data_IF_576799156425
#
_entry.id   IF_576799156425
#
_cell.length_a   1.000
_cell.length_b   1.000
_cell.length_c   1.000
_cell.angle_alpha   90.00
_cell.angle_beta   90.00
_cell.angle_gamma   90.00
#
_symmetry.space_group_name_H-M   'P 1'
#
loop_
_entity.id
_entity.type
_entity.pdbx_description
1 polymer ?
#
# COMPACT_ATOMS: atom_id res chain seq x y z
N UNK A 1 -22.30 -2.31 3.24
CA UNK A 1 -21.35 -3.06 3.00
C UNK A 1 -21.27 -2.67 1.04
N UNK A 2 -20.36 -2.39 0.45
CA UNK A 2 -20.40 -2.42 -1.15
C UNK A 2 -19.61 -3.86 -1.17
N UNK A 3 -21.14 -4.92 -1.88
CA UNK A 3 -20.04 -6.03 -2.05
C UNK A 3 -20.04 -6.20 -3.92
N UNK A 4 -18.07 -6.48 -3.46
CA UNK A 4 -17.76 -6.36 -5.09
C UNK A 4 -17.23 -7.75 -4.97
N UNK A 5 -18.05 -8.06 -6.50
CA UNK A 5 -17.52 -9.27 -7.03
C UNK A 5 -16.55 -9.40 -8.33
N UNK A 6 -15.26 -10.32 -8.60
CA UNK A 6 -14.80 -10.14 -9.63
C UNK A 6 -15.08 -11.53 -10.29
N UNK A 7 -15.71 -11.62 -11.25
CA UNK A 7 -16.28 -13.20 -11.64
C UNK A 7 -15.59 -13.95 -12.81
N UNK A 8 -13.91 -13.10 -12.78
CA UNK A 8 -13.05 -13.83 -13.42
C UNK A 8 -11.95 -14.46 -12.49
N UNK A 9 -11.49 -14.00 -11.08
CA UNK A 9 -11.14 -14.69 -10.47
C UNK A 9 -12.49 -15.90 -10.25
N UNK A 10 -11.68 -17.27 -9.98
CA UNK A 10 -12.04 -18.43 -9.78
C UNK A 10 -11.48 -19.00 -8.51
N UNK A 11 -11.73 -17.99 -7.34
CA UNK A 11 -11.09 -18.30 -6.49
C UNK A 11 -11.87 -17.78 -5.11
N UNK A 12 -12.24 -17.85 -3.91
CA UNK A 12 -12.97 -17.65 -2.91
C UNK A 12 -12.22 -16.35 -2.82
N UNK A 13 -12.76 -14.95 -2.64
CA UNK A 13 -11.94 -13.83 -2.13
C UNK A 13 -12.87 -12.85 -0.60
N UNK A 14 -12.03 -12.62 -0.11
CA UNK A 14 -12.60 -11.89 1.21
C UNK A 14 -12.59 -10.69 1.29
N UNK A 15 -13.41 -9.42 1.33
CA UNK A 15 -12.63 -7.85 1.45
C UNK A 15 -12.18 -7.78 2.66
N UNK A 16 -10.86 -6.81 2.66
CA UNK A 16 -10.25 -6.39 3.41
C UNK A 16 -10.29 -4.83 3.53
N UNK A 17 -10.55 -3.79 3.06
CA UNK A 17 -10.74 -3.01 2.89
C UNK A 17 -11.20 -1.88 1.68
N UNK A 18 -10.97 -0.86 1.84
CA UNK A 18 -11.91 0.32 1.20
C UNK A 18 -11.09 1.42 1.23
N UNK A 19 -10.70 2.06 0.23
CA UNK A 19 -10.23 3.52 0.30
C UNK A 19 -11.64 4.40 -0.72
N UNK A 20 -11.00 5.85 -0.65
CA UNK A 20 -12.16 6.49 -1.47
C UNK A 20 -12.28 6.07 -2.66
N UNK A 21 -10.96 5.44 -3.68
CA UNK A 21 -10.80 5.06 -4.79
C UNK A 21 -10.87 3.31 -5.29
N UNK A 22 -10.89 3.06 -4.62
CA UNK A 22 -10.74 1.28 -4.63
C UNK A 22 -10.94 0.68 -3.09
N UNK A 23 -11.39 -0.64 -3.87
CA UNK A 23 -11.52 -1.66 -2.85
C UNK A 23 -10.25 -2.94 -2.79
N UNK A 24 -9.87 -3.39 -1.75
CA UNK A 24 -9.11 -4.32 -1.83
C UNK A 24 -9.76 -6.00 -1.18
N UNK A 25 -9.32 -6.88 -1.85
CA UNK A 25 -9.80 -8.72 -1.85
C UNK A 25 -8.76 -9.16 -1.23
N UNK A 26 -8.58 -10.16 -0.42
CA UNK A 26 -7.66 -11.06 -0.45
C UNK A 26 -8.51 -12.57 -0.68
N UNK A 27 -7.15 -12.94 -1.63
CA UNK A 27 -7.48 -14.63 -2.06
C UNK A 27 -6.65 -15.12 -1.77
N UNK A 28 -6.21 -15.93 -0.67
CA UNK A 28 -5.06 -16.69 -0.26
C UNK A 28 -3.94 -15.70 0.39
N UNK A 29 -2.37 -15.85 -0.27
CA UNK A 29 -1.98 -14.98 0.29
C UNK A 29 -1.45 -13.82 -0.61
N UNK A 30 -2.90 -13.40 -2.09
CA UNK A 30 -2.39 -12.35 -2.51
C UNK A 30 -3.85 -11.17 -2.28
N UNK A 31 -3.07 -9.94 -2.03
CA UNK A 31 -4.06 -8.83 -2.52
C UNK A 31 -4.40 -8.44 -3.64
N UNK A 32 -5.81 -8.25 -3.80
CA UNK A 32 -6.50 -7.61 -4.83
C UNK A 32 -7.21 -6.33 -4.88
N UNK A 33 -6.21 -5.43 -5.42
CA UNK A 33 -6.65 -4.03 -5.27
C UNK A 33 -7.65 -4.32 -6.60
N UNK A 34 -8.70 -3.62 -6.57
CA UNK A 34 -9.92 -3.36 -7.27
C UNK A 34 -9.95 -1.38 -7.36
N UNK A 35 -9.24 -0.84 -8.97
CA UNK A 35 -9.19 0.24 -9.55
C UNK A 35 -11.13 0.39 -10.09
N UNK A 36 -11.84 1.02 -9.73
CA UNK A 36 -12.95 1.02 -10.35
C UNK A 36 -13.19 2.49 -11.10
N UNK A 37 -12.72 2.03 -12.54
CA UNK A 37 -12.89 2.89 -13.75
C UNK A 37 -14.07 2.87 -14.28
N UNK A 38 -14.04 4.69 -13.88
CA UNK A 38 -15.77 5.01 -14.58
C UNK A 38 -16.31 4.39 -16.22
N UNK A 39 -17.25 4.82 -16.40
CA UNK A 39 -17.71 4.87 -17.86
C UNK A 39 -16.23 5.31 -18.79
N UNK A 40 -16.12 4.50 -19.35
CA UNK A 40 -14.00 4.77 -20.23
C UNK A 40 -14.48 3.62 -21.30
N UNK A 41 -14.11 4.11 -22.46
CA UNK A 41 -13.58 2.83 -23.68
C UNK A 41 -12.60 1.81 -23.56
N UNK A 42 -12.55 1.02 -24.32
CA UNK A 42 -11.30 0.10 -24.09
C UNK A 42 -10.28 0.45 -24.28
N UNK A 43 -9.73 1.31 -24.78
CA UNK A 43 -8.30 2.15 -25.39
C UNK A 43 -8.29 2.53 -24.04
N UNK A 44 -9.09 4.08 -23.64
CA UNK A 44 -8.53 4.80 -22.05
C UNK A 44 -8.54 3.67 -21.21
N UNK A 45 -9.01 1.98 -21.29
CA UNK A 45 -8.99 1.46 -19.96
C UNK A 45 -7.84 0.88 -20.11
N UNK A 46 -7.51 0.62 -21.07
CA UNK A 46 -5.66 -0.29 -21.65
C UNK A 46 -4.65 0.61 -21.48
N UNK A 47 -4.77 1.93 -21.91
CA UNK A 47 -4.22 2.93 -21.29
C UNK A 47 -3.89 3.32 -19.70
N UNK A 48 -4.62 2.91 -18.98
CA UNK A 48 -5.17 3.02 -17.31
C UNK A 48 -4.40 2.16 -16.88
N UNK A 49 -4.54 0.92 -17.56
CA UNK A 49 -3.91 -0.24 -16.37
C UNK A 49 -2.84 0.26 -16.97
N UNK A 50 -2.19 -0.01 -18.26
CA UNK A 50 -0.86 0.08 -18.45
C UNK A 50 0.06 1.17 -17.62
N UNK A 51 -0.89 2.35 -17.23
CA UNK A 51 -0.61 3.51 -16.36
C UNK A 51 -0.03 3.29 -14.86
N UNK A 52 -0.76 2.19 -14.53
CA UNK A 52 -1.26 1.61 -12.94
C UNK A 52 0.25 0.68 -12.78
N UNK A 53 -0.01 -0.64 -13.99
CA UNK A 53 1.55 -1.14 -14.04
C UNK A 53 2.53 -0.62 -13.87
N UNK A 54 2.92 -0.09 -14.91
CA UNK A 54 4.28 0.69 -15.13
C UNK A 54 4.44 1.55 -13.86
N UNK A 55 3.46 1.99 -13.51
CA UNK A 55 3.76 3.09 -11.90
C UNK A 55 4.26 2.29 -10.89
N UNK A 56 3.21 1.11 -10.56
CA UNK A 56 3.50 -0.29 -9.76
C UNK A 56 5.25 -0.74 -9.90
N UNK A 57 5.64 -1.08 -11.27
CA UNK A 57 6.88 -1.52 -11.88
C UNK A 57 8.17 -0.46 -11.29
N UNK A 58 7.81 0.57 -11.63
CA UNK A 58 8.56 1.54 -11.22
C UNK A 58 9.28 2.22 -9.93
N UNK A 59 8.18 1.87 -8.80
CA UNK A 59 8.43 2.59 -7.76
C UNK A 59 9.03 1.29 -6.88
N UNK A 60 9.02 -0.07 -7.74
CA UNK A 60 9.34 -1.25 -7.12
C UNK A 60 11.02 -0.99 -7.60
N UNK A 61 11.70 -0.78 -8.52
CA UNK A 61 12.93 -0.48 -8.46
C UNK A 61 13.72 0.51 -7.86
N UNK A 62 12.51 1.14 -7.13
CA UNK A 62 13.59 2.55 -6.19
C UNK A 62 12.97 1.96 -4.58
N UNK A 63 12.29 1.44 -4.51
CA UNK A 63 11.91 1.31 -3.10
C UNK A 63 11.64 -0.53 -2.73
N UNK A 64 12.26 -0.89 -1.69
CA UNK A 64 12.06 -1.96 -1.78
C UNK A 64 11.05 -2.66 -0.22
N UNK A 65 10.40 -1.20 0.56
CA UNK A 65 9.58 -1.46 1.13
C UNK A 65 8.21 -1.78 1.00
N UNK A 66 7.62 -2.27 -0.18
CA UNK A 66 6.38 -2.30 -0.63
C UNK A 66 6.26 -3.72 -1.01
N UNK A 67 5.39 -4.31 -0.05
CA UNK A 67 4.67 -5.80 -1.15
C UNK A 67 4.68 -6.27 -2.41
N UNK A 68 5.21 -7.61 -2.16
CA UNK A 68 5.59 -7.61 -4.10
C UNK A 68 4.24 -7.45 -4.91
N UNK A 69 4.99 -7.10 -6.47
CA UNK A 69 3.71 -7.13 -7.00
C UNK A 69 3.62 -7.65 -8.23
N UNK A 70 2.92 -9.01 -8.74
CA UNK A 70 2.74 -9.60 -9.77
C UNK A 70 2.17 -8.96 -10.97
N UNK A 71 1.64 -8.49 -10.89
CA UNK A 71 1.08 -7.56 -12.51
C UNK A 71 -0.49 -6.93 -12.41
N UNK A 72 -0.66 -6.28 -13.38
CA UNK A 72 -2.43 -5.74 -13.62
C UNK A 72 -3.32 -6.61 -15.06
N UNK A 73 -4.45 -6.72 -14.15
CA UNK A 73 -5.12 -6.79 -15.31
C UNK A 73 -6.45 -6.41 -15.63
N UNK A 74 -7.08 -6.08 -17.04
CA UNK A 74 -8.22 -5.43 -17.38
C UNK A 74 -9.54 -6.52 -16.59
N UNK A 75 -10.79 -6.18 -15.97
CA UNK A 75 -11.52 -7.21 -15.80
C UNK A 75 -13.03 -6.36 -15.82
N UNK A 76 -14.14 -7.26 -16.10
CA UNK A 76 -15.07 -6.56 -15.37
C UNK A 76 -15.86 -7.29 -13.70
N UNK A 77 -16.07 -5.86 -13.10
CA UNK A 77 -16.60 -6.46 -11.83
C UNK A 77 -18.21 -6.18 -11.68
N UNK A 78 -18.90 -6.81 -10.82
CA UNK A 78 -19.92 -6.56 -10.00
C UNK A 78 -19.62 -5.41 -8.81
N UNK A 79 -20.41 -4.90 -8.55
CA UNK A 79 -20.61 -3.77 -7.90
C UNK A 79 -22.09 -3.88 -7.51
N UNK A 80 -22.45 -3.99 -6.56
CA UNK A 80 -23.96 -3.27 -6.36
C UNK A 80 -25.25 -3.78 -7.38
N UNK A 81 -24.72 -4.78 -7.62
CA UNK A 81 -25.43 -5.43 -9.18
C UNK A 81 -25.37 -5.03 -10.32
N UNK A 82 -25.18 -4.22 -10.49
CA UNK A 82 -23.87 -3.31 -11.74
C UNK A 82 -23.01 -4.15 -11.95
N UNK A 83 -22.66 -4.28 -13.51
CA UNK A 83 -21.35 -4.67 -13.77
C UNK A 83 -20.10 -3.24 -14.50
N UNK A 84 -19.30 -3.07 -13.95
CA UNK A 84 -18.33 -2.12 -14.00
C UNK A 84 -16.79 -2.59 -14.40
N UNK A 85 -16.36 -1.70 -15.52
CA UNK A 85 -14.86 -1.68 -16.23
C UNK A 85 -13.94 -1.53 -14.70
N UNK A 86 -12.75 -2.41 -14.53
CA UNK A 86 -12.46 -1.82 -13.37
C UNK A 86 -10.93 -2.82 -13.98
N UNK A 87 -9.38 -2.36 -13.59
CA UNK A 87 -8.23 -2.60 -13.48
C UNK A 87 -7.92 -3.28 -12.00
N UNK A 88 -7.44 -4.74 -11.96
CA UNK A 88 -7.42 -5.31 -10.90
C UNK A 88 -5.84 -5.47 -10.91
N UNK A 89 -5.50 -4.80 -9.72
CA UNK A 89 -3.61 -5.18 -9.32
C UNK A 89 -3.89 -5.94 -8.54
N UNK A 90 -2.45 -7.19 -7.95
CA UNK A 90 -1.99 -8.35 -7.61
C UNK A 90 -0.96 -7.99 -6.88
N UNK A 91 -0.95 -8.32 -5.81
CA UNK A 91 0.47 -7.75 -4.97
C UNK A 91 0.07 -9.29 -3.60
N UNK A 92 1.10 -9.27 -2.91
CA UNK A 92 1.62 -10.39 -2.32
C UNK A 92 0.17 -9.68 -1.04
N UNK A 93 -0.19 -10.18 0.23
CA UNK A 93 -1.40 -10.27 0.94
C UNK A 93 -0.47 -9.76 1.75
N UNK A 94 0.24 -8.73 2.79
CA UNK A 94 0.53 -8.67 4.08
C UNK A 94 -0.56 -7.88 5.23
N UNK A 95 -0.75 -8.46 6.19
CA UNK A 95 -2.01 -8.13 7.40
C UNK A 95 -1.15 -7.14 7.78
N UNK A 96 -2.77 -5.84 7.43
CA UNK A 96 -2.48 -4.20 8.54
C UNK A 96 -1.81 -4.84 9.61
N UNK A 97 -1.18 -3.73 10.30
CA UNK A 97 -0.74 -3.83 11.61
C UNK A 97 -1.93 -3.42 12.39
N UNK A 98 -2.26 -4.28 13.37
CA UNK A 98 -3.34 -4.17 14.54
C UNK A 98 -2.66 -3.93 16.17
N UNK A 99 -1.47 -3.90 16.14
CA UNK A 99 -0.87 -3.42 17.48
C UNK A 99 0.58 -3.06 17.63
N UNK A 100 0.59 -2.08 18.06
CA UNK A 100 1.59 -1.30 18.28
C UNK A 100 2.65 -1.27 19.39
N UNK A 101 3.37 -2.68 19.01
CA UNK A 101 4.17 -2.25 20.31
C UNK A 101 5.54 -1.41 20.25
N UNK A 102 6.50 -1.20 21.17
CA UNK A 102 7.50 0.19 21.00
C UNK A 102 8.92 -1.02 19.81
N UNK A 103 8.96 -2.01 19.39
CA UNK A 103 9.46 -2.50 18.27
C UNK A 103 9.13 -2.62 17.00
N UNK A 104 8.02 -2.42 16.97
CA UNK A 104 6.81 -1.80 15.55
C UNK A 104 6.97 -0.61 15.31
N UNK A 105 7.09 0.12 16.32
CA UNK A 105 7.04 1.93 16.77
C UNK A 105 8.26 1.69 15.62
N UNK A 106 9.52 1.52 16.15
CA UNK A 106 10.54 2.02 15.64
C UNK A 106 11.00 1.02 14.63
N UNK A 107 10.03 -0.14 14.02
CA UNK A 107 10.35 -0.07 12.63
C UNK A 107 9.36 0.47 11.70
N UNK A 108 8.80 1.18 12.59
CA UNK A 108 7.81 2.19 11.11
C UNK A 108 8.75 3.04 11.02
N UNK A 109 8.98 3.60 12.47
CA UNK A 109 9.81 5.45 11.80
C UNK A 109 11.39 4.94 11.29
N UNK A 110 11.98 4.14 11.61
CA UNK A 110 12.98 3.55 10.11
C UNK A 110 12.28 3.48 9.38
N UNK A 111 11.14 3.00 8.60
CA UNK A 111 10.41 3.02 7.05
C UNK A 111 10.56 4.23 6.67
N UNK A 112 9.71 5.36 7.65
CA UNK A 112 9.50 6.75 7.07
C UNK A 112 10.78 7.22 7.19
N UNK A 113 11.92 7.44 7.58
CA UNK A 113 13.20 7.81 7.22
C UNK A 113 13.45 7.17 6.03
N UNK A 114 13.43 5.86 5.98
CA UNK A 114 14.17 5.14 4.24
C UNK A 114 13.35 5.62 3.15
N UNK A 115 12.28 6.02 3.70
CA UNK A 115 11.27 6.41 2.22
C UNK A 115 11.69 7.98 2.37
N UNK A 116 11.85 8.87 3.53
CA UNK A 116 12.22 10.11 3.17
C UNK A 116 13.90 10.31 2.39
N UNK A 117 14.33 9.89 3.13
CA UNK A 117 15.93 9.37 2.19
C UNK A 117 16.11 9.32 0.75
N UNK A 118 14.93 8.55 0.15
CA UNK A 118 14.42 7.93 -1.45
C UNK A 118 13.73 8.76 -1.74
N UNK A 119 13.33 10.14 -0.83
CA UNK A 119 12.67 11.12 -1.89
C UNK A 119 10.95 11.43 -1.64
N UNK A 120 10.69 10.51 -1.04
CA UNK A 120 8.93 10.16 -0.38
C UNK A 120 8.66 10.23 0.97
N UNK A 121 7.31 10.53 0.45
CA UNK A 121 6.61 10.82 1.38
C UNK A 121 5.28 9.94 1.84
N UNK A 122 5.02 9.22 3.05
CA UNK A 122 4.16 8.32 3.34
C UNK A 122 3.14 8.90 3.72
N UNK A 123 1.78 8.76 3.36
CA UNK A 123 0.51 8.73 4.38
C UNK A 123 0.28 8.15 5.74
N UNK A 124 0.80 8.51 6.44
CA UNK A 124 0.99 8.04 8.10
C UNK A 124 -0.33 7.27 8.50
N UNK A 125 -1.23 7.03 8.26
CA UNK A 125 -2.54 6.04 8.61
C UNK A 125 -1.68 4.67 8.70
N UNK A 126 -1.84 4.41 10.28
CA UNK A 126 -1.88 2.94 10.69
C UNK A 126 -2.08 2.27 9.60
N UNK A 127 -3.15 1.80 8.70
CA UNK A 127 -4.30 0.84 7.70
C UNK A 127 -2.86 0.52 6.75
N UNK A 128 -2.06 1.86 6.44
CA UNK A 128 -1.47 1.69 5.58
C UNK A 128 -0.17 0.93 5.57
N UNK A 129 0.04 0.67 6.96
CA UNK A 129 1.67 -0.45 7.00
C UNK A 129 1.16 -1.49 7.64
N UNK A 130 1.78 -2.85 6.83
CA UNK A 130 1.95 -4.25 7.07
C UNK A 130 3.20 -4.74 8.13
N UNK A 131 2.60 -5.31 8.77
CA UNK A 131 4.11 -6.57 9.25
C UNK A 131 3.89 -7.71 8.38
N UNK A 132 5.55 -8.12 7.66
CA UNK A 132 5.73 -9.43 6.87
C UNK A 132 7.02 -10.34 7.84
N UNK A 133 6.59 -10.85 8.99
CA UNK A 133 8.02 -11.87 9.35
C UNK A 133 8.04 -11.05 10.61
N UNK A 134 9.34 -10.32 10.60
CA UNK A 134 9.65 -8.96 11.11
C UNK A 134 10.35 -7.51 10.36
N UNK A 135 9.65 -7.53 9.27
CA UNK A 135 9.70 -6.46 8.57
C UNK A 135 8.54 -5.67 8.29
N UNK A 136 8.29 -3.90 8.52
CA UNK A 136 7.25 -3.65 8.57
C UNK A 136 7.63 -3.20 6.50
N UNK A 137 6.41 -3.07 6.20
CA UNK A 137 6.20 -2.61 4.65
C UNK A 137 5.04 -1.35 4.56
N UNK A 138 4.85 -0.65 3.26
CA UNK A 138 3.82 -0.19 3.24
C UNK A 138 2.88 -0.94 2.02
N UNK A 139 1.78 -0.22 2.17
CA UNK A 139 0.98 -1.36 1.75
C UNK A 139 -0.26 -0.45 0.66
N UNK A 140 0.01 1.07 0.95
CA UNK A 140 -0.79 1.83 -0.15
C UNK A 140 0.08 2.73 -1.12
N UNK A 141 0.34 1.95 -2.68
CA UNK A 141 1.64 2.68 -3.54
C UNK A 141 1.14 3.90 -3.92
N UNK A 142 -0.81 4.85 -3.55
CA UNK A 142 -0.87 5.88 -4.01
C UNK A 142 -1.13 6.91 -2.75
N UNK A 143 -0.85 6.33 -1.35
CA UNK A 143 -0.03 7.36 -0.42
C UNK A 143 1.53 8.06 -0.67
N UNK A 144 1.66 7.37 -1.34
CA UNK A 144 3.69 7.76 -1.97
C UNK A 144 3.08 9.51 -2.65
N UNK A 145 3.25 10.33 -1.93
CA UNK A 145 3.94 11.68 -2.51
C UNK A 145 5.19 11.72 -3.04
N UNK A 146 5.50 12.13 -3.87
CA UNK A 146 6.96 13.17 -3.84
C UNK A 146 6.88 14.33 -3.48
N UNK A 147 8.30 14.40 -3.12
CA UNK A 147 9.02 15.90 -2.30
C UNK A 147 9.42 15.69 -0.98
N UNK A 148 10.48 16.72 -1.13
CA UNK A 148 11.59 16.58 -0.23
C UNK A 148 10.67 16.75 1.21
N UNK A 149 10.69 16.22 2.40
CA UNK A 149 10.58 16.48 3.45
C UNK A 149 11.43 17.45 4.05
N UNK A 150 11.00 18.59 4.13
CA UNK A 150 11.71 19.84 4.66
C UNK A 150 12.67 18.98 5.73
N UNK A 151 14.23 19.37 5.84
CA UNK A 151 14.71 19.02 6.23
C UNK A 151 15.15 19.33 7.82
N UNK A 152 14.34 20.28 8.59
CA UNK A 152 13.58 20.40 9.73
C UNK A 152 13.19 19.80 10.54
N UNK A 153 12.07 19.04 9.17
CA UNK A 153 11.01 17.72 9.95
C UNK A 153 12.23 16.72 10.26
N UNK A 154 12.83 16.18 9.05
CA UNK A 154 14.09 14.60 9.33
C UNK A 154 14.95 14.90 10.39
N UNK A 155 14.98 16.59 10.74
CA UNK A 155 15.76 16.64 12.10
C UNK A 155 14.74 16.49 13.46
N UNK A 156 13.67 17.03 13.78
CA UNK A 156 13.22 16.94 14.68
C UNK A 156 12.43 15.26 15.01
N UNK A 157 12.19 14.94 13.58
CA UNK A 157 12.03 12.98 13.65
C UNK A 157 12.97 12.54 14.22
N UNK A 158 14.06 12.42 13.40
CA UNK A 158 15.51 11.94 14.27
C UNK A 158 15.84 12.29 15.66
N UNK A 159 15.71 13.76 15.89
CA UNK A 159 15.81 13.70 17.83
C UNK A 159 14.70 13.35 18.70
N UNK A 160 13.15 13.49 17.88
CA UNK A 160 12.20 12.53 18.66
C UNK A 160 12.09 11.21 18.64
N UNK A 161 13.02 10.92 17.74
CA UNK A 161 13.52 9.04 18.05
C UNK A 161 14.62 8.76 18.77
N UNK A 162 15.25 9.36 18.89
CA UNK A 162 16.42 9.40 19.97
C UNK A 162 16.18 9.44 21.13
N UNK A 163 15.40 10.60 21.46
CA UNK A 163 14.86 10.81 23.07
C UNK A 163 13.63 9.74 23.13
N UNK A 164 12.88 9.52 22.45
CA UNK A 164 11.82 8.08 22.76
C UNK A 164 13.09 7.32 23.43
N UNK A 165 13.63 6.50 22.48
CA UNK A 165 15.13 5.73 22.40
C UNK A 165 15.99 5.64 24.06
N UNK A 166 16.18 7.00 24.72
CA UNK A 166 16.89 7.44 25.36
C UNK A 166 16.07 7.00 26.26
N UNK A 167 14.43 6.85 26.51
CA UNK A 167 13.57 7.55 27.67
C UNK A 167 13.36 5.98 27.80
N UNK A 168 13.13 5.18 26.56
CA UNK A 168 12.78 3.67 26.86
C UNK A 168 13.89 3.04 27.29
N UNK A 169 15.08 3.19 27.47
CA UNK A 169 16.09 2.01 28.38
C UNK A 169 16.95 1.49 26.51
N UNK A 170 16.63 1.64 25.84
CA UNK A 170 17.09 0.58 24.28
C UNK A 170 18.18 1.54 24.00
N UNK A 171 19.09 1.88 24.48
CA UNK A 171 20.53 2.22 23.85
C UNK A 171 21.08 1.32 23.44
N UNK A 172 22.05 1.15 22.22
CA UNK A 172 22.54 0.51 21.83
C UNK A 172 24.02 0.67 22.66
N UNK A 173 23.99 -1.00 23.07
CA UNK A 173 25.59 -1.15 23.35
C UNK A 173 26.48 -1.15 22.20
#
# INVERSE_FOLDING_TARGET
MVEIEAPCLKVETVYVGSGIHRCVLRAGEMAIKVHLIGKRDAAELGRKAREIDGRNRELRKTIDFLPEYHGAVVAAVKKGGSVVPAVLTFHEYVEPIRSYTFDVLMKLLRLIARSADAGYVLDMKPSNFGLKGERVVYLDEYGIGKGPIPPDVIEDLAQMVEEILRRVGLEKR
#
